data_IF_398611906438
#
_entry.id   IF_398611906438
#
_cell.length_a   1.000
_cell.length_b   1.000
_cell.length_c   1.000
_cell.angle_alpha   90.00
_cell.angle_beta   90.00
_cell.angle_gamma   90.00
#
_symmetry.space_group_name_H-M   'P 1'
#
loop_
_entity.id
_entity.type
_entity.pdbx_description
1 polymer ?
#
# COMPACT_ATOMS: atom_id res chain seq x y z
N UNK A 1 2.46 -0.43 -1.57
CA UNK A 1 3.75 0.76 -1.85
C UNK A 1 4.05 0.97 -0.86
N UNK A 2 3.68 1.97 -0.12
CA UNK A 2 3.94 2.55 0.94
C UNK A 2 4.51 1.41 1.79
N UNK A 3 4.05 0.63 2.35
CA UNK A 3 4.37 -0.64 3.18
C UNK A 3 5.50 -0.86 3.07
N UNK A 4 5.92 -1.14 1.36
CA UNK A 4 7.46 -1.84 0.87
C UNK A 4 8.73 -0.84 0.94
N UNK A 5 8.16 0.43 0.50
CA UNK A 5 9.31 1.15 0.28
C UNK A 5 9.84 2.42 0.86
N UNK A 6 8.60 2.95 1.59
CA UNK A 6 8.80 4.36 2.92
C UNK A 6 9.00 3.66 4.63
N UNK A 7 10.57 3.51 4.26
CA UNK A 7 10.80 3.24 6.01
C UNK A 7 11.06 4.25 6.56
N UNK A 8 10.66 4.61 7.74
CA UNK A 8 11.55 5.81 8.60
C UNK A 8 12.50 5.42 9.18
N UNK A 9 13.93 6.04 9.08
CA UNK A 9 15.19 6.11 9.86
C UNK A 9 15.72 6.86 10.36
N UNK A 10 16.23 7.00 11.71
CA UNK A 10 17.03 8.25 12.46
C UNK A 10 18.31 7.49 12.78
N UNK A 11 19.24 8.38 13.08
CA UNK A 11 20.35 7.93 13.51
C UNK A 11 20.66 8.03 15.27
N UNK A 12 21.23 7.88 15.98
CA UNK A 12 21.84 7.63 17.59
C UNK A 12 21.42 9.75 18.10
N UNK A 13 21.80 10.04 17.20
CA UNK A 13 21.11 12.03 17.15
C UNK A 13 20.28 12.38 16.80
N UNK A 14 19.47 11.38 16.33
CA UNK A 14 17.79 12.06 15.82
C UNK A 14 17.56 12.46 14.38
N UNK A 15 18.83 12.74 13.77
CA UNK A 15 18.56 12.87 12.73
C UNK A 15 17.66 12.25 11.72
N UNK A 16 17.39 12.61 10.39
CA UNK A 16 16.17 11.86 9.92
C UNK A 16 17.49 11.05 8.20
N UNK A 17 17.65 9.92 8.20
CA UNK A 17 18.01 9.45 6.79
C UNK A 17 17.74 9.77 6.06
N UNK A 18 16.64 8.92 5.79
CA UNK A 18 15.47 8.60 4.94
C UNK A 18 14.59 9.57 4.08
N UNK A 19 14.47 11.00 4.83
CA UNK A 19 13.90 12.44 4.33
C UNK A 19 14.48 12.55 2.60
N UNK A 20 15.29 11.69 2.05
CA UNK A 20 15.34 12.38 0.81
C UNK A 20 15.12 11.29 -0.21
N UNK A 21 14.61 11.84 -1.73
CA UNK A 21 14.52 10.90 -2.81
C UNK A 21 15.39 9.75 -3.21
N UNK A 22 16.54 10.28 -2.63
CA UNK A 22 17.89 9.40 -3.03
C UNK A 22 17.95 8.09 -2.28
N UNK A 23 17.04 8.15 -1.35
CA UNK A 23 17.06 7.02 0.07
C UNK A 23 15.53 6.51 -0.14
N UNK A 24 14.49 7.56 0.21
CA UNK A 24 13.21 6.82 0.20
C UNK A 24 12.84 6.38 -1.53
N UNK A 25 12.55 4.96 -1.53
CA UNK A 25 11.90 4.63 -2.77
C UNK A 25 10.74 5.10 -3.28
N UNK A 26 10.63 5.96 -4.18
CA UNK A 26 9.68 5.86 -4.84
C UNK A 26 9.42 5.70 -6.32
N UNK A 27 8.61 4.69 -6.51
CA UNK A 27 8.53 4.09 -7.97
C UNK A 27 8.34 4.76 -9.25
N UNK A 28 9.13 4.51 -10.05
CA UNK A 28 8.59 4.55 -11.45
C UNK A 28 7.95 4.02 -12.19
N UNK A 29 7.28 4.55 -13.47
CA UNK A 29 6.44 3.42 -13.79
C UNK A 29 6.66 2.44 -14.22
N UNK A 30 7.63 2.43 -14.32
CA UNK A 30 8.34 0.41 -14.66
C UNK A 30 8.23 -0.13 -13.59
N UNK A 31 8.10 0.16 -12.76
CA UNK A 31 8.48 -0.34 -11.10
C UNK A 31 6.87 -1.08 -10.98
N UNK A 32 5.33 -0.48 -11.77
CA UNK A 32 4.43 -0.81 -11.15
C UNK A 32 4.21 -1.71 -11.97
N UNK A 33 2.97 -3.04 -11.48
CA UNK A 33 2.35 -4.29 -12.17
C UNK A 33 1.37 -3.22 -12.80
N UNK A 34 0.48 -3.79 -13.94
CA UNK A 34 -0.63 -3.44 -14.45
C UNK A 34 -1.60 -3.56 -13.39
N UNK A 35 -2.82 -2.36 -13.30
CA UNK A 35 -3.82 -2.23 -12.46
C UNK A 35 -5.00 -2.82 -13.27
N UNK A 36 -5.86 -3.93 -12.70
CA UNK A 36 -6.98 -3.81 -13.16
C UNK A 36 -8.24 -3.22 -12.12
N UNK A 37 -9.05 -2.34 -12.55
CA UNK A 37 -10.28 -1.91 -11.78
C UNK A 37 -11.31 -2.53 -12.05
N UNK A 38 -12.34 -2.94 -11.26
CA UNK A 38 -13.66 -3.45 -11.33
C UNK A 38 -14.64 -2.52 -10.41
N UNK A 39 -15.66 -2.69 -10.72
CA UNK A 39 -17.05 -1.56 -9.44
C UNK A 39 -17.95 -2.16 -9.52
N UNK A 40 -18.23 -2.54 -8.13
CA UNK A 40 -19.22 -2.82 -7.68
C UNK A 40 -20.62 -1.41 -7.25
N UNK A 41 -21.83 -1.52 -7.60
CA UNK A 41 -22.33 -0.19 -6.79
C UNK A 41 -23.07 -0.51 -6.14
N UNK A 42 -22.99 -0.05 -4.85
CA UNK A 42 -23.60 -0.18 -3.92
C UNK A 42 -24.02 0.93 -3.43
N UNK A 43 -25.30 1.14 -2.84
CA UNK A 43 -25.78 2.57 -2.50
C UNK A 43 -25.27 2.93 -1.40
N UNK A 44 -24.88 4.51 -0.76
CA UNK A 44 -25.64 4.39 0.96
C UNK A 44 -26.16 4.50 1.05
N UNK A 45 -27.11 4.47 2.14
CA UNK A 45 -28.64 4.98 2.15
C UNK A 45 -28.13 5.76 3.52
N UNK A 46 -27.25 6.34 4.05
CA UNK A 46 -26.89 6.60 4.93
C UNK A 46 -26.48 8.62 4.61
N UNK A 47 -26.54 8.79 3.27
CA UNK A 47 -25.63 9.89 2.80
C UNK A 47 -26.77 10.41 1.51
N UNK A 48 -27.08 11.79 1.57
CA UNK A 48 -28.37 12.16 0.35
C UNK A 48 -27.67 12.35 -1.42
N UNK A 49 -26.67 12.41 -1.24
CA UNK A 49 -25.77 12.08 -3.07
C UNK A 49 -25.65 10.59 -2.97
N UNK A 50 -25.96 9.48 -2.35
CA UNK A 50 -25.99 8.33 -1.97
C UNK A 50 -24.10 7.46 -2.60
N UNK A 51 -23.45 8.64 -2.07
CA UNK A 51 -21.97 8.35 -2.88
C UNK A 51 -20.93 7.76 -1.92
N UNK A 52 -20.33 6.77 -1.80
CA UNK A 52 -19.19 6.50 -0.95
C UNK A 52 -17.82 7.01 -1.56
N UNK A 53 -17.15 6.93 -0.34
CA UNK A 53 -15.50 7.69 -1.30
C UNK A 53 -14.85 6.42 -1.71
N UNK A 54 -13.99 6.36 -2.35
CA UNK A 54 -12.82 5.62 -3.22
C UNK A 54 -11.61 5.69 -2.83
N UNK A 55 -11.15 7.45 -2.77
CA UNK A 55 -9.82 8.01 -3.11
C UNK A 55 -8.54 6.88 -2.25
N UNK A 56 -9.01 6.64 -1.48
CA UNK A 56 -8.33 5.41 -0.54
C UNK A 56 -8.65 3.88 -0.69
N UNK A 57 -9.58 3.63 -1.17
CA UNK A 57 -9.78 1.91 -1.38
C UNK A 57 -8.91 1.41 -2.10
N UNK A 58 -8.16 2.03 -2.75
CA UNK A 58 -6.43 1.66 -3.86
C UNK A 58 -5.86 0.86 -2.78
N UNK A 59 -5.78 1.87 -1.38
CA UNK A 59 -4.83 1.44 -0.39
C UNK A 59 -4.71 -0.33 0.33
N UNK A 60 -5.75 -0.81 -0.14
CA UNK A 60 -6.30 -2.16 0.46
C UNK A 60 -5.02 -3.12 -0.30
N UNK A 61 -4.35 -2.37 -1.59
CA UNK A 61 -3.19 -3.11 -2.16
C UNK A 61 -2.19 -3.53 -1.53
N UNK A 62 -2.01 -2.72 -0.52
CA UNK A 62 -0.69 -2.89 0.28
C UNK A 62 -1.17 -4.40 1.21
N UNK A 63 -1.99 -4.86 1.85
CA UNK A 63 -2.33 -5.86 2.90
C UNK A 63 -2.42 -6.94 1.61
N UNK A 64 -3.10 -6.63 0.51
CA UNK A 64 -3.06 -7.99 -0.63
C UNK A 64 -1.56 -8.87 -1.00
N UNK A 65 -0.91 -7.49 -0.72
CA UNK A 65 1.22 -7.45 -1.24
C UNK A 65 1.31 -8.45 -0.09
N UNK A 66 1.21 -8.11 1.01
CA UNK A 66 1.79 -8.79 2.12
C UNK A 66 1.42 -10.02 2.09
N UNK A 67 0.13 -10.53 1.93
CA UNK A 67 -0.93 -11.62 2.33
C UNK A 67 -0.17 -12.11 1.19
N UNK A 68 -0.13 -11.67 0.02
CA UNK A 68 0.63 -12.46 -1.35
C UNK A 68 2.48 -13.16 -0.86
N UNK A 69 2.85 -12.54 -0.56
CA UNK A 69 4.70 -12.65 -0.15
C UNK A 69 4.41 -13.44 0.80
N UNK A 70 3.05 -13.72 1.80
CA UNK A 70 3.42 -14.52 2.89
C UNK A 70 2.86 -16.11 2.68
N UNK A 71 2.07 -16.23 2.01
CA UNK A 71 1.27 -17.25 1.41
C UNK A 71 2.12 -18.31 1.01
N UNK A 72 3.42 -18.19 0.38
CA UNK A 72 4.41 -19.42 0.36
C UNK A 72 4.78 -19.90 1.52
N UNK A 73 4.95 -18.77 2.64
CA UNK A 73 5.88 -19.39 3.39
C UNK A 73 4.73 -19.94 5.07
N UNK A 74 3.54 -20.00 4.50
CA UNK A 74 2.40 -20.77 5.44
C UNK A 74 2.36 -22.15 5.33
N UNK A 75 2.69 -22.59 4.22
CA UNK A 75 2.83 -24.27 4.34
C UNK A 75 4.10 -25.02 4.52
N UNK A 76 4.50 -23.77 4.70
CA UNK A 76 6.60 -24.73 5.20
C UNK A 76 6.72 -24.27 6.93
N UNK A 77 5.19 -24.10 7.83
CA UNK A 77 5.25 -23.59 8.98
C UNK A 77 6.33 -22.65 9.56
N UNK A 78 6.89 -21.22 8.43
CA UNK A 78 7.46 -20.06 8.97
C UNK A 78 6.22 -18.93 8.68
N UNK A 79 5.52 -18.74 10.58
CA UNK A 79 4.75 -17.32 10.22
C UNK A 79 5.37 -16.84 11.90
#
# INVERSE_FOLDING_TARGET
MVGLCARGGQDDHGQILTASFMVRAIPRATDLPFVRLTTEQVSSPANPPVMSGCGEAGRGAMAAADDAMLDPLCGRGMW
#
